data_IF_645685487671
#
_entry.id   IF_645685487671
#
_cell.length_a   1.000
_cell.length_b   1.000
_cell.length_c   1.000
_cell.angle_alpha   90.00
_cell.angle_beta   90.00
_cell.angle_gamma   90.00
#
_symmetry.space_group_name_H-M   'P 1'
#
loop_
_entity.id
_entity.type
_entity.pdbx_description
1 polymer ?
#
# COMPACT_ATOMS: atom_id res chain seq x y z
N UNK A 1 -21.09 -6.95 18.82
CA UNK A 1 -20.15 -6.96 17.74
C UNK A 1 -19.93 -5.64 17.16
N UNK A 2 -18.52 -4.56 17.69
CA UNK A 2 -18.17 -3.64 17.08
C UNK A 2 -18.72 -3.21 15.24
N UNK A 3 -19.29 -2.30 14.87
CA UNK A 3 -19.37 -2.25 13.40
C UNK A 3 -18.17 -1.97 12.98
N UNK A 4 -17.29 -2.16 12.59
CA UNK A 4 -16.11 -1.18 12.02
C UNK A 4 -16.50 -0.75 10.67
N UNK A 5 -16.16 0.68 10.61
CA UNK A 5 -16.78 2.13 9.98
C UNK A 5 -16.71 1.69 8.56
N UNK A 6 -18.15 1.79 7.62
CA UNK A 6 -17.76 1.48 6.20
C UNK A 6 -16.25 2.04 5.66
N UNK A 7 -15.49 1.21 5.46
CA UNK A 7 -14.09 1.87 5.57
C UNK A 7 -14.56 3.05 3.79
N UNK A 8 -13.72 4.13 3.61
CA UNK A 8 -13.69 4.62 3.07
C UNK A 8 -12.88 4.73 1.50
N UNK A 9 -13.49 4.11 0.47
CA UNK A 9 -12.65 4.03 -0.67
C UNK A 9 -11.84 5.29 -0.81
N UNK A 10 -10.54 4.68 -1.62
CA UNK A 10 -9.55 6.10 -1.54
C UNK A 10 -8.73 6.47 -0.33
N UNK A 11 -8.80 6.09 0.55
CA UNK A 11 -8.05 6.16 2.51
C UNK A 11 -7.64 4.92 2.89
N UNK A 12 -6.47 5.12 3.36
CA UNK A 12 -5.36 4.27 3.84
C UNK A 12 -4.89 4.57 5.11
N UNK A 13 -4.84 4.14 6.32
CA UNK A 13 -4.29 4.57 7.94
C UNK A 13 -2.79 4.08 8.13
N UNK A 14 -2.19 4.96 8.22
CA UNK A 14 -0.72 4.90 8.39
C UNK A 14 -0.78 3.79 9.52
N UNK A 15 -1.73 3.83 10.14
CA UNK A 15 -1.67 2.43 11.83
C UNK A 15 -1.86 1.21 11.01
N UNK A 16 -2.46 1.00 10.40
CA UNK A 16 -3.01 -0.03 9.69
C UNK A 16 -2.63 -0.94 8.50
N UNK A 17 -2.92 -2.20 8.88
CA UNK A 17 -2.29 -3.94 8.69
C UNK A 17 -3.55 -4.00 7.49
N UNK A 18 -2.76 -4.08 6.14
CA UNK A 18 -3.91 -4.18 5.11
C UNK A 18 -3.17 -5.54 4.41
N UNK A 19 -4.05 -6.23 3.70
CA UNK A 19 -4.28 -7.31 3.08
C UNK A 19 -3.70 -6.99 1.16
N UNK A 20 -2.78 -7.49 0.28
CA UNK A 20 -2.42 -7.34 -0.88
C UNK A 20 -3.80 -6.88 -1.75
N UNK A 21 -4.90 -8.08 -1.71
CA UNK A 21 -6.29 -7.57 -2.11
C UNK A 21 -6.60 -6.20 -1.60
N UNK A 22 -6.63 -6.01 -0.28
CA UNK A 22 -7.64 -5.06 -0.06
C UNK A 22 -7.19 -3.51 -0.44
N UNK A 23 -5.72 -3.41 0.04
CA UNK A 23 -4.70 -2.06 -0.29
C UNK A 23 -4.90 -1.85 -1.85
N UNK A 24 -5.02 -3.02 -2.84
CA UNK A 24 -5.19 -2.73 -4.19
C UNK A 24 -6.95 -2.56 -4.27
N UNK A 25 -8.28 -2.27 -3.75
CA UNK A 25 -9.11 -2.21 -3.77
C UNK A 25 -9.53 -0.98 -3.19
N UNK A 26 -8.79 -0.66 -2.19
CA UNK A 26 -8.70 0.45 -1.61
C UNK A 26 -8.29 2.17 -2.22
N UNK A 27 -7.15 1.55 -3.40
CA UNK A 27 -6.24 2.46 -3.73
C UNK A 27 -6.62 2.49 -5.56
N UNK A 28 -7.02 1.68 -5.37
CA UNK A 28 -8.14 1.31 -7.52
C UNK A 28 -6.58 1.11 -7.93
N UNK A 29 -5.65 0.43 -7.29
CA UNK A 29 -4.21 0.00 -7.95
C UNK A 29 -4.52 -1.43 -8.63
N UNK A 30 -3.88 -1.56 -9.57
CA UNK A 30 -3.48 -3.09 -10.83
C UNK A 30 -2.54 -3.49 -9.90
N UNK A 31 -2.82 -4.95 -10.12
CA UNK A 31 -1.93 -5.86 -9.90
C UNK A 31 -0.09 -5.57 -10.22
N UNK A 32 0.04 -5.09 -11.49
CA UNK A 32 1.30 -5.07 -11.77
C UNK A 32 1.87 -3.78 -11.41
N UNK A 33 1.27 -2.64 -10.56
CA UNK A 33 1.50 -1.29 -9.69
C UNK A 33 2.12 -1.91 -8.68
N UNK A 34 1.35 -2.91 -7.83
CA UNK A 34 1.78 -3.59 -6.68
C UNK A 34 3.10 -5.02 -6.81
N UNK A 35 2.90 -5.33 -7.88
CA UNK A 35 4.04 -6.27 -7.78
C UNK A 35 5.47 -5.49 -8.35
N UNK A 36 5.05 -4.05 -8.66
CA UNK A 36 6.35 -3.40 -9.29
C UNK A 36 6.66 -2.52 -8.07
N UNK A 37 5.74 -1.86 -7.46
CA UNK A 37 6.23 -1.39 -6.28
C UNK A 37 6.78 -2.82 -5.42
N UNK A 38 6.48 -3.84 -4.78
CA UNK A 38 7.23 -4.69 -4.44
C UNK A 38 8.52 -5.33 -4.89
N UNK A 39 9.13 -5.05 -5.75
CA UNK A 39 10.50 -5.41 -6.62
C UNK A 39 11.18 -4.35 -6.33
N UNK A 40 10.59 -2.90 -6.32
CA UNK A 40 10.88 -1.84 -6.19
C UNK A 40 11.52 -1.25 -4.23
N UNK A 41 11.17 -2.37 -3.29
CA UNK A 41 11.55 -2.33 -1.77
C UNK A 41 10.57 -1.85 -0.91
N UNK A 42 9.01 -1.89 -1.89
CA UNK A 42 8.00 -2.04 -0.79
C UNK A 42 7.89 -3.10 0.52
N UNK A 43 7.79 -2.67 1.55
CA UNK A 43 7.61 -4.11 2.59
C UNK A 43 6.67 -4.57 2.89
N UNK A 44 6.79 -5.91 2.52
CA UNK A 44 5.68 -6.87 2.90
C UNK A 44 5.94 -7.41 3.88
N UNK A 45 4.78 -7.96 5.14
CA UNK A 45 5.28 -8.59 5.92
C UNK A 45 4.25 -9.97 5.83
N UNK A 46 4.59 -10.92 5.87
CA UNK A 46 4.15 -12.20 5.77
C UNK A 46 4.03 -12.55 7.31
N UNK A 47 2.59 -13.26 7.39
CA UNK A 47 1.70 -14.03 8.40
C UNK A 47 1.26 -15.32 8.12
N UNK A 48 2.27 -16.31 8.04
CA UNK A 48 1.67 -17.60 7.70
C UNK A 48 1.27 -17.25 6.44
N UNK A 49 -0.02 -17.79 5.50
CA UNK A 49 -0.04 -18.27 4.25
C UNK A 49 -0.50 -16.26 3.49
N UNK A 50 -0.37 -15.62 4.23
CA UNK A 50 -0.92 -14.28 3.76
C UNK A 50 0.00 -13.24 3.92
N UNK A 51 -0.18 -12.03 3.11
CA UNK A 51 1.02 -11.14 2.67
C UNK A 51 0.27 -9.75 3.30
N UNK A 52 0.90 -9.23 3.66
CA UNK A 52 0.41 -7.62 4.33
C UNK A 52 1.33 -6.18 4.37
N UNK A 53 0.60 -5.68 4.34
CA UNK A 53 1.46 -4.29 4.20
C UNK A 53 0.70 -3.59 5.35
N UNK A 54 2.12 -2.61 5.91
CA UNK A 54 1.68 -1.42 6.55
C UNK A 54 1.03 -0.61 6.01
N UNK A 55 0.20 0.75 6.63
CA UNK A 55 -0.33 1.87 5.85
C UNK A 55 0.89 2.49 5.27
N UNK A 56 1.52 2.63 6.71
CA UNK A 56 2.83 3.69 6.99
C UNK A 56 3.92 3.18 5.41
N UNK A 57 4.39 2.14 5.75
CA UNK A 57 5.33 1.43 4.51
C UNK A 57 4.92 1.81 3.21
N UNK A 58 3.61 1.65 2.83
CA UNK A 58 3.45 2.31 1.51
C UNK A 58 3.07 3.84 1.59
N UNK A 59 2.91 4.52 2.51
CA UNK A 59 2.75 6.01 2.25
C UNK A 59 4.23 6.31 2.26
N UNK A 60 4.96 5.40 2.79
CA UNK A 60 6.72 5.96 3.25
C UNK A 60 6.98 5.97 1.48
N UNK A 61 6.88 4.56 0.66
CA UNK A 61 6.95 4.30 -0.29
C UNK A 61 6.20 5.40 -1.62
N UNK A 62 5.51 5.35 -1.39
CA UNK A 62 4.73 6.19 -2.68
C UNK A 62 5.08 7.57 -2.15
N UNK A 63 5.55 8.07 -1.16
CA UNK A 63 6.61 9.43 -0.80
C UNK A 63 7.74 9.83 -1.65
N UNK A 64 8.59 8.22 -1.11
CA UNK A 64 9.91 8.28 -2.04
C UNK A 64 9.45 8.17 -3.25
N UNK A 65 9.08 7.39 -4.29
CA UNK A 65 8.52 6.98 -5.25
C UNK A 65 8.51 8.27 -5.96
N UNK A 66 7.58 9.01 -5.54
CA UNK A 66 6.65 10.20 -5.88
C UNK A 66 8.49 11.28 -6.17
N UNK A 67 9.17 11.35 -4.86
CA UNK A 67 10.12 12.12 -5.14
C UNK A 67 11.30 11.77 -6.11
N UNK A 68 11.33 10.58 -6.57
CA UNK A 68 12.18 9.82 -7.03
C UNK A 68 11.79 10.48 -8.88
N UNK A 69 10.90 10.68 -8.85
CA UNK A 69 10.05 10.54 -10.32
C UNK A 69 10.45 12.33 -10.51
N UNK A 70 10.01 13.03 -9.70
CA UNK A 70 10.21 14.75 -9.36
C UNK A 70 12.19 14.89 -9.64
N UNK A 71 12.88 13.63 -9.39
CA UNK A 71 14.32 14.43 -9.62
C UNK A 71 14.49 14.33 -11.30
N UNK A 72 13.85 13.20 -11.58
CA UNK A 72 14.23 12.78 -13.21
C UNK A 72 13.69 13.53 -14.37
N UNK A 73 13.04 14.54 -13.58
CA UNK A 73 12.58 15.85 -15.22
C UNK A 73 13.21 17.05 -14.43
N UNK A 74 14.49 17.15 -13.76
CA UNK A 74 14.53 18.30 -13.62
C UNK A 74 16.44 18.81 -14.60
#
# INVERSE_FOLDING_TARGET
MAKEPAQVPGSIGASDLYTIGEIKRRLGISSWAMWRARRNGLKVYRIDRCRYVLGKDYIDYVEVAGKLSKRMTR
#
